data_IF_698406682276
#
_entry.id   IF_698406682276
#
_cell.length_a   1.000
_cell.length_b   1.000
_cell.length_c   1.000
_cell.angle_alpha   90.00
_cell.angle_beta   90.00
_cell.angle_gamma   90.00
#
_symmetry.space_group_name_H-M   'P 1'
#
loop_
_entity.id
_entity.type
_entity.pdbx_description
1 polymer ?
#
# COMPACT_ATOMS: atom_id res chain seq x y z
N UNK A 1 10.48 -17.91 -1.81
CA UNK A 1 10.58 -16.16 -1.45
C UNK A 1 10.71 -15.53 -2.69
N UNK A 2 9.20 -14.99 -3.35
CA UNK A 2 9.34 -13.96 -4.32
C UNK A 2 10.15 -12.56 -3.98
N UNK A 3 10.65 -12.39 -4.34
CA UNK A 3 11.42 -10.80 -4.56
C UNK A 3 10.31 -9.88 -4.51
N UNK A 4 9.16 -10.04 -4.65
CA UNK A 4 8.28 -9.15 -4.27
C UNK A 4 7.59 -9.52 -3.27
N UNK A 5 7.42 -10.33 -2.51
CA UNK A 5 7.67 -10.76 -0.97
C UNK A 5 8.87 -10.13 -0.17
N UNK A 6 10.00 -10.50 -0.31
CA UNK A 6 10.48 -9.89 0.42
C UNK A 6 10.78 -8.47 0.27
N UNK A 7 10.85 -7.62 -0.53
CA UNK A 7 10.35 -6.23 -0.99
C UNK A 7 9.53 -5.84 -0.25
N UNK A 8 8.04 -6.21 -0.70
CA UNK A 8 7.09 -5.96 0.58
C UNK A 8 6.72 -6.40 2.68
N UNK A 9 8.08 -7.45 2.84
CA UNK A 9 8.40 -7.59 3.96
C UNK A 9 8.91 -6.59 4.49
N UNK A 10 10.32 -6.36 3.55
CA UNK A 10 11.06 -4.89 4.13
C UNK A 10 10.52 -3.57 4.12
N UNK A 11 9.65 -3.14 3.16
CA UNK A 11 9.15 -1.87 3.65
C UNK A 11 7.95 -1.71 4.83
N UNK A 12 7.13 -2.91 4.33
CA UNK A 12 6.37 -2.94 6.04
C UNK A 12 7.10 -3.18 7.61
N UNK A 13 7.94 -3.08 7.40
CA UNK A 13 8.86 -2.91 8.63
C UNK A 13 9.20 -1.48 9.30
N UNK A 14 9.50 -0.44 8.08
CA UNK A 14 9.57 0.96 8.25
C UNK A 14 8.73 1.25 8.97
N UNK A 15 8.68 2.27 9.36
CA UNK A 15 7.50 3.11 10.75
C UNK A 15 7.67 4.62 9.36
N UNK A 16 6.26 3.81 9.03
CA UNK A 16 5.86 5.73 7.70
C UNK A 16 4.66 6.32 8.26
N UNK A 17 4.52 5.86 9.50
CA UNK A 17 3.06 6.57 9.80
C UNK A 17 3.02 7.86 10.06
N UNK A 18 1.58 8.61 9.31
CA UNK A 18 1.44 10.17 9.25
C UNK A 18 1.77 10.35 10.59
N UNK A 19 2.27 12.23 10.88
CA UNK A 19 1.85 12.73 12.17
C UNK A 19 0.66 14.12 11.71
N UNK A 20 -0.03 13.91 11.55
CA UNK A 20 -0.96 14.98 11.93
C UNK A 20 -0.87 16.61 12.58
N UNK A 21 -0.16 15.87 13.29
CA UNK A 21 0.45 17.40 14.74
C UNK A 21 1.59 17.94 14.12
N UNK A 22 2.55 17.51 12.43
CA UNK A 22 3.43 18.19 12.02
C UNK A 22 3.16 19.00 10.63
N UNK A 23 3.92 20.17 10.96
CA UNK A 23 3.75 20.98 10.09
C UNK A 23 4.90 21.00 8.73
N UNK A 24 5.63 19.61 8.63
CA UNK A 24 6.50 19.50 7.89
C UNK A 24 6.20 18.30 6.70
N UNK A 25 6.53 18.32 5.70
CA UNK A 25 5.95 17.64 4.78
C UNK A 25 7.53 17.06 4.23
N UNK A 26 7.72 15.22 4.21
CA UNK A 26 6.55 14.48 4.56
C UNK A 26 6.41 14.39 6.47
N UNK A 27 5.55 14.45 6.94
CA UNK A 27 5.10 14.32 8.54
C UNK A 27 5.58 13.94 8.81
N UNK A 28 6.81 12.70 8.62
CA UNK A 28 7.80 11.68 9.88
C UNK A 28 9.03 11.48 8.77
N UNK A 29 9.93 11.43 9.56
CA UNK A 29 11.19 10.91 8.92
C UNK A 29 11.23 9.89 8.40
N UNK A 30 10.48 8.79 9.04
CA UNK A 30 10.29 7.56 8.42
C UNK A 30 9.66 7.31 6.78
N UNK A 31 8.40 8.07 6.50
CA UNK A 31 8.47 8.58 5.21
C UNK A 31 9.25 9.01 3.95
N UNK A 32 10.25 9.52 4.87
CA UNK A 32 12.27 9.85 3.89
C UNK A 32 12.43 8.95 3.36
N UNK A 33 12.65 8.20 4.65
CA UNK A 33 13.27 6.82 4.72
C UNK A 33 12.84 5.79 3.81
N UNK A 34 11.71 5.61 3.59
CA UNK A 34 11.08 4.10 2.77
C UNK A 34 10.99 4.92 1.27
N UNK A 35 10.67 6.68 0.94
CA UNK A 35 11.10 7.12 -0.03
C UNK A 35 12.75 6.69 -0.89
N UNK A 36 14.25 6.99 -0.11
CA UNK A 36 15.28 6.73 -0.13
C UNK A 36 15.57 5.48 -0.65
N UNK A 37 14.79 4.21 -0.12
CA UNK A 37 14.86 3.01 -0.76
C UNK A 37 13.95 2.59 -1.92
N UNK A 38 13.45 3.29 -1.84
CA UNK A 38 12.26 3.27 -3.25
C UNK A 38 12.94 3.84 -4.53
N UNK A 39 13.61 5.20 -4.60
CA UNK A 39 14.29 5.87 -4.94
C UNK A 39 15.97 5.24 -5.81
N UNK A 40 16.49 4.40 -4.66
CA UNK A 40 17.78 3.85 -5.15
C UNK A 40 16.57 2.05 -6.23
N UNK A 41 15.95 1.51 -5.70
CA UNK A 41 15.11 0.32 -6.05
C UNK A 41 14.73 0.75 -7.43
N UNK A 42 14.23 2.11 -7.82
CA UNK A 42 13.37 2.69 -9.14
C UNK A 42 15.04 3.03 -9.96
N UNK A 43 16.38 3.27 -9.41
CA UNK A 43 16.85 3.13 -10.03
C UNK A 43 17.79 1.89 -10.55
N UNK A 44 18.11 0.75 -9.66
CA UNK A 44 18.32 -0.53 -9.87
C UNK A 44 16.86 -1.15 -10.90
N UNK A 45 16.04 -1.22 -10.64
CA UNK A 45 14.73 -1.21 -12.13
C UNK A 45 14.97 -0.42 -13.42
N UNK A 46 15.88 0.11 -13.70
CA UNK A 46 16.22 1.16 -14.89
C UNK A 46 14.89 1.73 -15.16
N UNK A 47 14.65 2.60 -13.88
CA UNK A 47 13.63 3.62 -14.29
C UNK A 47 14.83 5.24 -14.44
N UNK A 48 13.97 6.18 -15.73
CA UNK A 48 15.25 7.42 -16.01
C UNK A 48 14.35 8.28 -14.80
N UNK A 49 14.95 9.31 -14.99
CA UNK A 49 14.03 11.04 -14.66
C UNK A 49 13.63 10.43 -12.78
N UNK A 50 14.49 9.48 -12.19
CA UNK A 50 14.27 9.11 -10.78
C UNK A 50 14.94 10.13 -9.80
N UNK A 51 13.89 11.30 -9.03
CA UNK A 51 14.21 12.23 -7.99
C UNK A 51 12.89 12.32 -7.04
N UNK A 52 13.41 12.31 -5.78
CA UNK A 52 12.81 12.90 -4.55
C UNK A 52 12.60 14.20 -4.61
N UNK A 53 11.79 15.05 -4.02
CA UNK A 53 11.08 16.24 -4.40
C UNK A 53 11.29 16.17 -2.68
N UNK A 54 12.49 17.18 -2.29
CA UNK A 54 12.75 17.16 -0.49
C UNK A 54 11.33 18.37 -0.24
N UNK A 55 10.74 19.23 -0.93
CA UNK A 55 9.71 20.53 -0.67
C UNK A 55 8.28 19.50 -0.06
N UNK A 56 8.23 18.65 -0.90
CA UNK A 56 6.68 18.07 -1.23
C UNK A 56 6.56 16.59 -0.90
N UNK A 57 7.62 16.00 -0.63
CA UNK A 57 7.67 14.56 -0.30
C UNK A 57 7.71 13.40 -1.83
N UNK A 58 7.35 14.03 -2.32
CA UNK A 58 6.74 12.78 -4.04
C UNK A 58 8.59 12.33 -4.75
N UNK A 59 8.09 10.97 -4.59
CA UNK A 59 9.16 9.89 -5.40
C UNK A 59 8.68 9.77 -6.86
N UNK A 60 9.36 10.11 -7.85
CA UNK A 60 8.49 9.91 -9.02
C UNK A 60 10.02 9.19 -10.08
N UNK A 61 9.68 8.54 -10.72
CA UNK A 61 10.59 7.60 -11.74
C UNK A 61 9.48 7.80 -13.03
N UNK A 62 10.05 7.23 -14.10
CA UNK A 62 9.82 7.42 -15.58
C UNK A 62 10.32 5.75 -15.91
N UNK A 63 9.47 5.01 -16.40
CA UNK A 63 9.77 4.27 -17.44
C UNK A 63 9.79 4.55 -18.84
N UNK A 64 11.05 3.88 -19.66
CA UNK A 64 10.30 4.82 -20.89
C UNK A 64 9.71 3.55 -21.65
N UNK A 65 8.80 3.90 -22.27
CA UNK A 65 8.06 3.48 -23.55
C UNK A 65 7.75 3.55 -24.62
N UNK A 66 6.89 3.43 -25.50
CA UNK A 66 6.74 3.51 -26.56
C UNK A 66 6.43 5.56 -26.94
N UNK A 67 6.58 6.47 -27.47
CA UNK A 67 6.55 7.46 -27.42
C UNK A 67 5.47 8.04 -28.50
N UNK A 68 4.44 6.91 -28.98
CA UNK A 68 3.49 7.23 -30.12
C UNK A 68 2.42 6.74 -29.32
N UNK A 69 2.40 5.98 -27.93
CA UNK A 69 1.30 5.85 -26.84
C UNK A 69 0.93 6.18 -25.65
N UNK A 70 0.28 6.98 -25.05
CA UNK A 70 -0.07 7.17 -24.34
C UNK A 70 -0.06 7.12 -22.99
N UNK A 71 0.81 8.05 -21.94
CA UNK A 71 1.35 7.59 -20.99
C UNK A 71 0.41 7.04 -19.71
N UNK A 72 0.74 6.35 -18.88
CA UNK A 72 0.05 5.61 -17.73
C UNK A 72 0.96 5.81 -16.65
N UNK A 73 0.24 6.13 -15.60
CA UNK A 73 0.71 7.02 -14.29
C UNK A 73 0.16 5.91 -13.40
N UNK A 74 1.55 4.77 -12.48
CA UNK A 74 0.55 4.12 -11.07
C UNK A 74 1.38 5.06 -9.80
N UNK A 75 0.15 5.48 -9.10
CA UNK A 75 0.57 6.10 -7.67
C UNK A 75 0.55 5.34 -6.55
N UNK A 76 0.83 5.54 -5.55
CA UNK A 76 0.80 4.92 -4.02
C UNK A 76 1.44 6.16 -3.35
N UNK A 77 0.43 5.86 -2.07
CA UNK A 77 1.30 6.23 -1.01
C UNK A 77 1.96 5.88 -0.11
N UNK A 78 3.19 6.71 0.76
CA UNK A 78 4.11 6.18 1.67
C UNK A 78 3.99 6.10 3.03
N UNK A 79 2.63 6.51 3.49
CA UNK A 79 2.61 6.62 4.56
C UNK A 79 1.61 5.51 5.10
N UNK A 80 1.07 5.11 6.76
CA UNK A 80 0.01 4.38 7.03
C UNK A 80 -0.70 5.00 7.97
N UNK A 81 -1.69 4.53 8.12
CA UNK A 81 -3.15 5.02 8.60
C UNK A 81 -2.34 5.49 10.49
N UNK A 82 -3.05 6.45 10.82
CA UNK A 82 -3.06 6.53 12.33
C UNK A 82 -3.24 5.68 13.38
N UNK A 83 -2.70 4.40 13.41
CA UNK A 83 -2.54 3.27 13.96
C UNK A 83 -0.81 2.93 14.81
N UNK A 84 -1.05 2.12 15.42
CA UNK A 84 0.28 1.78 16.18
C UNK A 84 1.07 0.85 14.78
N UNK A 85 2.52 1.70 14.20
CA UNK A 85 2.97 1.14 13.23
C UNK A 85 4.51 0.94 13.52
N UNK A 86 4.64 1.23 14.79
CA UNK A 86 5.82 0.28 16.06
C UNK A 86 6.15 -0.78 15.72
N UNK A 87 7.42 -1.32 15.75
CA UNK A 87 8.08 -2.67 15.69
C UNK A 87 7.16 -3.45 14.83
N UNK A 88 6.60 -3.01 13.76
CA UNK A 88 5.70 -4.13 12.73
C UNK A 88 6.39 -5.23 12.96
N UNK A 89 5.52 -6.95 13.01
CA UNK A 89 5.73 -8.27 12.78
C UNK A 89 5.32 -9.03 11.72
N UNK A 90 5.23 -8.97 10.94
CA UNK A 90 4.31 -9.38 9.58
C UNK A 90 4.50 -10.96 9.69
N UNK A 91 3.71 -11.79 9.44
CA UNK A 91 3.69 -13.01 9.64
C UNK A 91 2.77 -13.57 8.06
N UNK A 92 3.57 -14.53 7.77
CA UNK A 92 3.36 -15.24 6.17
C UNK A 92 2.85 -16.75 6.45
N UNK A 93 1.44 -16.73 6.21
CA UNK A 93 1.07 -18.11 6.07
C UNK A 93 0.29 -18.32 4.71
N UNK A 94 1.37 -19.56 4.45
CA UNK A 94 1.17 -20.02 3.15
C UNK A 94 0.07 -21.12 3.62
N UNK A 95 -0.35 -21.00 2.07
CA UNK A 95 -1.41 -22.25 1.63
C UNK A 95 -2.56 -22.21 2.87
N UNK A 96 -3.22 -21.47 3.29
CA UNK A 96 -3.79 -20.55 4.11
C UNK A 96 -5.69 -21.63 4.18
N UNK A 97 -5.80 -22.62 5.37
CA UNK A 97 -6.63 -23.58 5.01
C UNK A 97 -8.11 -23.14 5.26
N UNK A 98 -8.17 -21.09 5.71
CA UNK A 98 -9.36 -20.96 5.95
C UNK A 98 -9.90 -20.90 7.66
N UNK A 99 -8.82 -21.54 8.29
CA UNK A 99 -9.27 -21.53 9.69
C UNK A 99 -8.93 -20.08 10.44
N UNK A 100 -8.84 -19.81 11.74
CA UNK A 100 -8.97 -18.63 13.23
C UNK A 100 -7.07 -18.69 12.44
N UNK A 101 -6.81 -17.89 12.46
CA UNK A 101 -5.29 -16.95 12.57
C UNK A 101 -5.12 -16.57 13.92
N UNK A 102 -3.88 -16.90 14.81
CA UNK A 102 -3.70 -16.61 15.92
C UNK A 102 -2.31 -15.41 15.80
N UNK A 103 -2.66 -14.05 15.46
CA UNK A 103 -1.75 -12.98 15.45
C UNK A 103 -1.06 -12.83 16.64
N UNK A 104 -1.04 -12.58 17.88
CA UNK A 104 -0.70 -12.10 18.99
C UNK A 104 -0.54 -13.84 19.77
N UNK A 105 0.41 -14.02 20.88
CA UNK A 105 0.34 -15.01 22.08
C UNK A 105 -0.98 -15.30 22.74
N UNK A 106 -2.13 -15.89 22.11
CA UNK A 106 -3.36 -15.91 23.10
C UNK A 106 -4.78 -15.19 22.07
N UNK A 107 -4.62 -14.05 21.52
CA UNK A 107 -5.31 -12.71 20.62
C UNK A 107 -5.73 -14.05 19.01
N UNK A 108 -6.75 -15.02 19.31
CA UNK A 108 -7.34 -15.42 17.75
C UNK A 108 -7.99 -14.57 17.65
N UNK A 109 -8.10 -14.19 16.09
CA UNK A 109 -8.72 -13.13 15.31
C UNK A 109 -9.66 -13.69 14.16
N UNK A 110 -10.58 -13.63 14.30
CA UNK A 110 -11.41 -14.03 13.23
C UNK A 110 -12.03 -13.54 11.72
N UNK A 111 -10.60 -13.69 10.86
CA UNK A 111 -11.40 -13.03 9.65
C UNK A 111 -13.07 -13.79 9.11
N UNK A 112 -13.87 -12.91 9.79
CA UNK A 112 -15.18 -13.08 9.79
C UNK A 112 -15.25 -12.69 8.05
N UNK A 113 -15.12 -13.72 6.94
CA UNK A 113 -15.75 -13.62 5.27
C UNK A 113 -17.26 -13.32 5.93
N UNK A 114 -17.47 -11.89 5.62
CA UNK A 114 -18.94 -11.81 5.13
C UNK A 114 -19.31 -12.19 3.90
N UNK A 115 -19.26 -13.41 4.01
CA UNK A 115 -20.25 -13.58 2.42
C UNK A 115 -21.28 -12.41 2.26
N UNK A 116 -21.26 -11.87 0.90
CA UNK A 116 -22.50 -11.16 0.90
C UNK A 116 -23.54 -11.81 0.18
N UNK A 117 -23.97 -12.53 1.05
CA UNK A 117 -25.43 -13.47 0.66
C UNK A 117 -26.65 -12.86 0.38
N UNK A 118 -26.24 -10.99 -0.02
CA UNK A 118 -28.06 -10.72 -0.10
C UNK A 118 -27.91 -9.37 -1.11
N UNK A 119 -27.39 -10.20 -2.30
CA UNK A 119 -27.54 -9.56 -3.75
C UNK A 119 -29.22 -9.81 -3.72
N UNK A 120 -30.25 -9.35 -3.35
CA UNK A 120 -31.58 -9.47 -3.17
C UNK A 120 -31.69 -8.61 -4.46
N UNK A 121 -32.06 -9.46 -5.57
CA UNK A 121 -33.02 -9.02 -6.64
C UNK A 121 -33.39 -7.36 -6.71
N UNK A 122 -33.50 -6.11 -6.60
CA UNK A 122 -34.13 -4.95 -6.99
C UNK A 122 -35.13 -5.72 -8.15
N UNK A 123 -36.11 -5.12 -7.62
CA UNK A 123 -37.54 -4.80 -8.18
C UNK A 123 -36.96 -3.73 -9.22
N UNK A 124 -37.53 -4.08 -10.40
CA UNK A 124 -37.36 -3.02 -11.49
C UNK A 124 -38.95 -2.84 -11.25
N UNK A 125 -39.17 -1.61 -10.72
CA UNK A 125 -40.15 -0.77 -10.55
C UNK A 125 -40.67 -0.45 -11.94
N UNK A 126 -41.61 -0.24 -13.25
CA UNK A 126 -42.36 0.27 -14.11
C UNK A 126 -42.37 2.06 -13.21
N UNK A 127 -41.64 2.80 -14.23
CA UNK A 127 -41.71 3.95 -14.43
C UNK A 127 -42.65 4.39 -15.89
N UNK A 128 -43.86 4.90 -15.76
CA UNK A 128 -44.34 4.76 -16.81
C UNK A 128 -44.15 6.76 -17.01
N UNK A 129 -43.77 6.89 -18.15
CA UNK A 129 -43.49 8.40 -18.43
C UNK A 129 -44.98 8.89 -19.30
N UNK A 130 -45.28 9.80 -18.63
CA UNK A 130 -46.16 10.63 -19.01
C UNK A 130 -45.74 11.74 -19.48
#
# INVERSE_FOLDING_TARGET
MSELLNDFLAFVRINTRSDVTSEQIPTTSGQIELAKILEKKLQELGLEEVSYDTANGYLLGKLPGDPEQIALGFIAHLDTADFNAENTQPQVFENYDGNDIALHKGTRYRAKSKRISKFTRLHRSNVDYN
#
